data_IF_311596723102
#
_entry.id   IF_311596723102
#
_cell.length_a   1.000
_cell.length_b   1.000
_cell.length_c   1.000
_cell.angle_alpha   90.00
_cell.angle_beta   90.00
_cell.angle_gamma   90.00
#
_symmetry.space_group_name_H-M   'P 1'
#
loop_
_entity.id
_entity.type
_entity.pdbx_description
1 polymer ?
#
# COMPACT_ATOMS: atom_id res chain seq x y z
N UNK A 1 0.68 8.61 -7.88
CA UNK A 1 -0.88 8.70 -7.59
C UNK A 1 -1.79 8.34 -6.40
N UNK A 2 -0.42 8.16 -5.17
CA UNK A 2 -0.73 8.26 -3.58
C UNK A 2 -1.26 8.86 -3.44
N UNK A 3 -0.59 10.11 -3.38
CA UNK A 3 -1.78 10.99 -2.81
C UNK A 3 -2.77 12.11 -3.63
N UNK A 4 -3.73 11.08 -4.24
CA UNK A 4 -4.47 12.21 -5.01
C UNK A 4 -5.65 11.39 -4.62
N UNK A 5 -6.76 12.40 -4.92
CA UNK A 5 -7.71 12.63 -4.44
C UNK A 5 -9.10 13.03 -4.93
N UNK A 6 -10.16 12.66 -5.00
CA UNK A 6 -11.00 13.12 -6.12
C UNK A 6 -12.47 13.84 -5.18
N UNK A 7 -13.34 14.88 -5.89
CA UNK A 7 -14.23 15.47 -4.84
C UNK A 7 -15.11 14.14 -4.47
N UNK A 8 -15.66 14.48 -3.25
CA UNK A 8 -16.31 13.31 -2.69
C UNK A 8 -18.08 13.34 -3.81
N UNK A 9 -18.38 14.48 -4.15
CA UNK A 9 -19.29 14.26 -5.05
C UNK A 9 -19.09 13.00 -6.44
N UNK A 10 -17.72 13.42 -6.61
CA UNK A 10 -17.37 12.50 -7.81
C UNK A 10 -17.15 10.89 -7.05
N UNK A 11 -16.17 11.15 -5.93
CA UNK A 11 -16.01 9.70 -5.18
C UNK A 11 -17.63 8.50 -5.21
N UNK A 12 -18.58 9.46 -4.35
CA UNK A 12 -19.81 8.79 -3.87
C UNK A 12 -20.75 8.25 -5.85
N UNK A 13 -20.01 8.62 -6.80
CA UNK A 13 -20.62 8.09 -8.07
C UNK A 13 -20.31 6.56 -9.06
N UNK A 14 -18.79 6.49 -7.84
CA UNK A 14 -18.27 5.15 -8.33
C UNK A 14 -18.85 3.84 -7.22
N UNK A 15 -19.22 2.87 -7.70
CA UNK A 15 -19.55 1.87 -6.67
C UNK A 15 -18.14 1.52 -5.99
N UNK A 16 -18.65 1.11 -4.89
CA UNK A 16 -17.18 0.83 -4.46
C UNK A 16 -17.67 -1.12 -3.93
N UNK A 17 -16.73 -1.96 -4.36
CA UNK A 17 -17.26 -3.08 -4.00
C UNK A 17 -17.52 -3.52 -2.25
N UNK A 18 -18.39 -4.65 -2.47
CA UNK A 18 -19.12 -4.65 -1.12
C UNK A 18 -17.81 -4.92 -0.03
N UNK A 19 -17.29 -4.26 1.37
CA UNK A 19 -16.45 -4.29 2.60
C UNK A 19 -17.35 -4.50 4.00
N UNK A 20 -16.60 -5.09 4.61
CA UNK A 20 -17.03 -5.28 5.90
C UNK A 20 -15.85 -4.21 6.87
N UNK A 21 -16.46 -3.69 7.71
CA UNK A 21 -15.69 -2.49 8.30
C UNK A 21 -15.06 -3.26 10.04
N UNK A 22 -14.26 -3.26 10.17
CA UNK A 22 -13.59 -4.54 11.21
C UNK A 22 -12.40 -3.49 12.52
N UNK A 23 -12.76 -3.41 13.30
CA UNK A 23 -11.97 -2.80 14.35
C UNK A 23 -10.89 -3.88 14.39
N UNK A 24 -9.62 -4.15 14.10
CA UNK A 24 -8.46 -4.94 14.66
C UNK A 24 -7.15 -4.91 15.07
N UNK A 25 -6.52 -5.38 15.61
CA UNK A 25 -5.31 -4.80 15.81
C UNK A 25 -4.17 -5.24 14.87
N UNK A 26 -2.86 -4.20 14.97
CA UNK A 26 -1.74 -4.48 13.82
C UNK A 26 -1.13 -5.83 14.09
N UNK A 27 -1.39 -6.16 15.49
CA UNK A 27 -0.68 -7.86 15.14
C UNK A 27 -1.42 -8.97 14.57
N UNK A 28 -2.72 -9.07 14.68
CA UNK A 28 -3.72 -9.32 13.82
C UNK A 28 -3.31 -9.38 12.28
N UNK A 29 -3.08 -8.12 11.77
CA UNK A 29 -3.04 -7.89 10.02
C UNK A 29 -1.74 -8.82 9.68
N UNK A 30 -0.56 -7.88 11.10
CA UNK A 30 0.59 -8.71 10.53
C UNK A 30 0.81 -10.25 10.71
N UNK A 31 -0.23 -10.95 11.43
CA UNK A 31 -0.33 -12.44 11.60
C UNK A 31 -1.16 -13.19 10.22
N UNK A 32 -1.71 -12.18 9.18
CA UNK A 32 -2.38 -12.47 8.25
C UNK A 32 -1.42 -13.32 7.22
N UNK A 33 -1.50 -14.51 6.24
CA UNK A 33 -0.51 -14.82 5.71
C UNK A 33 0.17 -14.71 4.49
N UNK A 34 -0.64 -13.51 3.37
CA UNK A 34 -0.09 -13.01 2.16
C UNK A 34 0.39 -11.57 2.95
N UNK A 35 -0.18 -10.78 4.57
CA UNK A 35 0.57 -9.94 4.74
C UNK A 35 1.58 -10.04 5.42
N UNK A 36 1.98 -11.53 6.36
CA UNK A 36 3.16 -11.78 6.67
C UNK A 36 4.32 -11.82 5.29
N UNK A 37 4.02 -12.54 4.81
CA UNK A 37 4.72 -13.20 3.46
C UNK A 37 5.44 -11.76 2.56
N UNK A 38 4.57 -10.85 2.71
CA UNK A 38 4.69 -9.52 1.59
C UNK A 38 5.43 -8.20 2.09
N UNK A 39 4.75 -7.87 3.09
CA UNK A 39 4.77 -6.55 3.77
C UNK A 39 6.08 -6.36 3.89
N UNK A 40 7.49 -7.23 4.31
CA UNK A 40 8.69 -6.51 4.42
C UNK A 40 9.36 -5.75 3.38
N UNK A 41 8.68 -6.47 1.65
CA UNK A 41 8.99 -6.10 0.74
C UNK A 41 8.46 -4.55 0.24
N UNK A 42 7.66 -4.21 1.11
CA UNK A 42 7.41 -2.91 0.73
C UNK A 42 8.62 -2.20 1.15
N UNK A 43 8.91 -0.84 0.79
CA UNK A 43 9.87 -0.17 0.69
C UNK A 43 9.65 0.58 1.99
N UNK A 44 10.91 0.94 3.41
CA UNK A 44 10.60 1.65 5.00
C UNK A 44 10.33 3.16 4.36
N UNK A 45 9.49 3.73 4.26
CA UNK A 45 9.00 5.68 5.20
C UNK A 45 9.29 5.56 6.50
N UNK A 46 11.01 5.92 6.41
CA UNK A 46 11.17 6.56 7.83
C UNK A 46 10.58 7.43 8.55
N UNK A 47 10.37 8.93 7.86
CA UNK A 47 9.41 9.27 8.27
C UNK A 47 8.26 9.06 8.94
N UNK A 48 7.45 8.13 8.30
CA UNK A 48 6.06 7.90 8.88
C UNK A 48 6.43 6.62 10.31
N UNK A 49 7.50 6.24 10.22
CA UNK A 49 7.55 5.40 11.44
C UNK A 49 8.00 6.30 12.57
N UNK A 50 8.27 7.24 12.48
CA UNK A 50 8.93 8.35 13.48
C UNK A 50 7.05 8.87 14.05
N UNK A 51 6.62 9.34 12.55
CA UNK A 51 4.76 9.86 13.16
C UNK A 51 4.21 8.48 13.75
N UNK A 52 4.04 7.45 13.04
CA UNK A 52 3.34 6.45 13.93
C UNK A 52 3.89 6.22 15.24
N UNK A 53 5.15 5.71 15.90
CA UNK A 53 5.29 5.84 17.10
C UNK A 53 4.78 6.78 18.11
N UNK A 54 4.79 8.37 17.49
CA UNK A 54 3.69 9.34 18.41
C UNK A 54 2.73 9.33 18.37
N UNK A 55 2.18 8.97 17.33
CA UNK A 55 0.64 9.13 17.62
C UNK A 55 -0.25 8.11 16.75
N UNK A 56 0.42 7.38 16.30
CA UNK A 56 -0.28 5.65 16.06
C UNK A 56 -0.85 6.25 14.24
N UNK A 57 -1.54 5.33 14.25
CA UNK A 57 -2.48 5.45 12.55
C UNK A 57 -3.90 5.94 12.68
N UNK A 58 -3.83 7.18 12.03
CA UNK A 58 -5.37 7.67 12.21
C UNK A 58 -5.96 7.28 10.96
N UNK A 59 -5.73 7.40 9.93
CA UNK A 59 -6.82 7.09 8.66
C UNK A 59 -6.97 5.50 9.00
N UNK A 60 -7.61 5.02 7.96
CA UNK A 60 -8.38 3.96 8.07
C UNK A 60 -7.83 2.94 6.51
N UNK A 61 -7.61 1.74 6.84
CA UNK A 61 -6.96 0.83 5.78
C UNK A 61 -8.34 0.50 4.68
N UNK A 62 -7.75 0.24 3.35
CA UNK A 62 -8.57 -0.70 2.93
C UNK A 62 -7.62 -2.13 2.20
N UNK A 63 -8.34 -3.02 2.31
CA UNK A 63 -7.64 -4.90 2.84
C UNK A 63 -8.32 -5.60 0.98
N UNK A 64 -7.58 -6.21 0.74
CA UNK A 64 -8.23 -7.16 -0.16
C UNK A 64 -8.99 -8.71 0.90
N UNK A 65 -9.53 -9.39 0.40
CA UNK A 65 -10.40 -10.87 1.31
C UNK A 65 -8.69 -10.99 1.70
N UNK A 66 -8.01 -11.21 0.74
CA UNK A 66 -6.53 -11.73 1.68
C UNK A 66 -6.34 -11.13 3.33
N UNK A 67 -6.69 -9.46 3.35
CA UNK A 67 -6.23 -8.51 4.33
C UNK A 67 -5.01 -7.70 3.90
N UNK A 68 -4.48 -7.96 2.91
CA UNK A 68 -3.29 -7.22 2.42
C UNK A 68 -3.78 -6.07 2.21
N UNK A 69 -3.22 -4.51 2.50
CA UNK A 69 -3.44 -3.45 2.52
C UNK A 69 -3.24 -3.23 0.50
N UNK A 70 -4.75 -2.35 0.35
CA UNK A 70 -4.54 -1.91 -1.12
C UNK A 70 -4.08 -0.51 -0.50
N UNK A 71 -5.05 0.27 0.36
CA UNK A 71 -4.30 1.25 0.62
C UNK A 71 -3.85 1.59 2.18
N UNK A 72 -2.69 1.89 2.33
CA UNK A 72 -2.34 2.05 3.75
C UNK A 72 -0.96 1.04 3.57
N UNK A 73 -0.28 0.22 3.07
CA UNK A 73 0.32 -0.84 2.80
C UNK A 73 1.78 -0.33 3.89
N UNK A 74 2.10 1.10 3.26
CA UNK A 74 3.38 1.58 3.82
C UNK A 74 2.93 1.82 5.22
N UNK A 75 1.99 2.23 5.92
CA UNK A 75 1.57 2.21 7.79
C UNK A 75 1.55 0.83 7.84
N UNK A 76 1.19 -0.03 7.66
CA UNK A 76 1.35 -1.76 8.26
C UNK A 76 3.14 -1.78 8.13
N UNK A 77 3.75 -1.23 7.10
CA UNK A 77 5.31 -1.42 6.64
C UNK A 77 5.90 -1.12 7.88
N UNK A 78 5.50 0.20 8.47
CA UNK A 78 6.44 1.01 9.38
C UNK A 78 5.84 0.15 10.44
N UNK A 79 4.62 -0.48 10.91
CA UNK A 79 4.47 -1.12 12.28
C UNK A 79 5.38 -2.57 12.30
N UNK A 80 5.18 -2.96 11.69
CA UNK A 80 5.95 -4.33 10.98
C UNK A 80 7.81 -3.86 11.54
N UNK A 81 8.26 -2.43 10.98
CA UNK A 81 9.23 -1.98 11.53
C UNK A 81 9.62 -2.13 12.65
N UNK A 82 8.99 -1.30 13.41
CA UNK A 82 8.89 -0.69 14.78
C UNK A 82 8.96 -2.33 15.46
N UNK A 83 7.66 -2.78 15.41
CA UNK A 83 7.75 -4.51 15.90
C UNK A 83 8.93 -4.54 15.96
N UNK A 84 9.86 -5.17 14.69
CA UNK A 84 10.95 -6.21 14.65
C UNK A 84 12.37 -5.41 15.19
N UNK A 85 12.51 -3.83 15.14
CA UNK A 85 13.57 -3.36 15.70
C UNK A 85 13.51 -2.57 16.95
N UNK A 86 12.06 -1.78 17.28
CA UNK A 86 12.11 -0.68 18.30
C UNK A 86 11.18 -1.33 19.20
N UNK A 87 10.23 -1.83 19.61
CA UNK A 87 8.99 -2.29 20.44
C UNK A 87 8.57 -3.49 20.00
N UNK A 88 9.05 -4.90 20.35
CA UNK A 88 8.14 -6.60 20.00
C UNK A 88 6.93 -6.18 20.60
N UNK A 89 6.53 -5.42 21.04
CA UNK A 89 4.99 -5.44 21.68
C UNK A 89 4.49 -4.36 20.51
N UNK A 90 4.74 -3.99 20.61
CA UNK A 90 4.06 -2.36 19.41
C UNK A 90 2.98 -2.92 18.87
N UNK A 91 1.74 -2.64 18.91
CA UNK A 91 0.59 -2.86 18.64
C UNK A 91 -0.25 -1.98 18.82
N UNK A 92 -1.27 -1.41 17.47
CA UNK A 92 -2.44 -0.31 17.69
C UNK A 92 -3.81 -1.12 17.27
N UNK A 93 -4.48 -0.45 18.03
CA UNK A 93 -6.36 -0.57 17.32
C UNK A 93 -6.00 0.25 15.83
N UNK A 94 -6.79 -0.13 15.03
CA UNK A 94 -6.43 0.16 13.65
C UNK A 94 -8.53 -0.44 12.56
N UNK A 95 -8.79 0.45 11.95
CA UNK A 95 -10.03 0.64 11.73
C UNK A 95 -9.40 0.40 10.08
N UNK A 96 -10.31 -1.16 9.42
CA UNK A 96 -10.21 -1.62 8.35
C UNK A 96 -11.22 -2.26 7.75
N UNK A 97 -11.34 -1.41 6.24
CA UNK A 97 -12.64 -1.79 5.41
C UNK A 97 -12.07 -3.03 4.13
N UNK A 98 -12.60 -3.96 4.53
CA UNK A 98 -11.89 -5.53 3.81
C UNK A 98 -13.03 -5.99 2.77
N UNK A 99 -12.55 -5.90 1.62
CA UNK A 99 -13.37 -6.59 0.80
C UNK A 99 -13.97 -8.00 0.89
N UNK A 100 -15.35 -8.30 0.54
CA UNK A 100 -15.57 -9.16 0.97
C UNK A 100 -15.10 -10.59 0.36
N UNK A 101 -14.89 -9.82 -1.12
CA UNK A 101 -14.53 -10.80 -2.35
C UNK A 101 -13.39 -10.43 -2.86
N UNK A 102 -12.91 -11.31 -3.87
CA UNK A 102 -11.74 -10.55 -4.81
C UNK A 102 -12.75 -10.19 -6.15
N UNK A 103 -12.88 -8.76 -6.30
CA UNK A 103 -14.03 -7.97 -7.43
C UNK A 103 -13.13 -8.37 -9.02
N UNK A 104 -11.62 -8.14 -8.36
CA UNK A 104 -10.77 -7.76 -9.71
C UNK A 104 -10.13 -9.05 -10.39
N UNK A 105 -10.82 -10.31 -10.01
CA UNK A 105 -11.32 -11.43 -10.51
C UNK A 105 -11.89 -11.60 -11.91
N UNK A 106 -13.18 -10.71 -12.04
CA UNK A 106 -13.60 -10.36 -13.71
C UNK A 106 -11.96 -10.35 -14.30
N UNK A 107 -11.02 -9.63 -14.70
CA UNK A 107 -10.20 -9.03 -15.06
C UNK A 107 -9.88 -10.33 -15.49
N UNK A 108 -9.90 -11.70 -14.74
CA UNK A 108 -8.70 -13.43 -15.56
C UNK A 108 -9.37 -13.91 -16.62
N UNK A 109 -10.96 -13.49 -17.09
CA UNK A 109 -11.16 -13.77 -18.53
C UNK A 109 -10.89 -12.82 -19.70
N UNK A 110 -9.69 -12.24 -19.49
CA UNK A 110 -9.27 -11.68 -20.72
C UNK A 110 -8.36 -12.52 -20.41
N UNK A 111 -7.97 -12.51 -22.08
CA UNK A 111 -7.10 -13.45 -22.66
C UNK A 111 -5.47 -13.04 -22.85
N UNK A 112 -5.28 -11.53 -23.00
CA UNK A 112 -4.63 -10.60 -23.12
C UNK A 112 -3.32 -10.75 -21.88
N UNK A 113 -2.93 -11.51 -21.23
CA UNK A 113 -1.76 -11.24 -19.61
C UNK A 113 -1.26 -9.78 -19.55
N UNK A 114 -1.02 -9.55 -20.40
CA UNK A 114 -0.21 -7.69 -20.32
C UNK A 114 -1.20 -6.55 -20.31
N UNK A 115 -2.32 -6.75 -20.95
CA UNK A 115 -3.41 -5.79 -20.68
C UNK A 115 -4.30 -6.24 -19.40
N UNK A 116 -4.43 -7.58 -18.93
CA UNK A 116 -4.89 -7.73 -17.85
C UNK A 116 -4.29 -7.75 -16.67
N UNK A 117 -3.04 -7.35 -16.63
CA UNK A 117 -2.10 -6.94 -15.39
C UNK A 117 -2.46 -5.85 -15.18
N UNK A 118 -2.22 -4.93 -16.29
CA UNK A 118 -1.94 -3.56 -16.43
C UNK A 118 -3.64 -3.32 -15.88
N UNK A 119 -4.61 -3.49 -16.25
CA UNK A 119 -6.12 -3.38 -15.60
C UNK A 119 -6.47 -3.98 -14.56
N UNK A 120 -5.96 -4.55 -13.94
CA UNK A 120 -6.09 -4.89 -12.66
C UNK A 120 -5.41 -4.34 -11.64
N UNK A 121 -4.18 -3.47 -12.11
CA UNK A 121 -3.50 -2.48 -11.15
C UNK A 121 -4.07 -1.21 -11.47
N UNK A 122 -4.54 -1.13 -12.22
CA UNK A 122 -5.39 0.28 -12.55
C UNK A 122 -6.29 0.50 -12.03
N UNK A 123 -6.98 -0.93 -11.80
CA UNK A 123 -8.71 -0.99 -10.82
C UNK A 123 -8.44 -0.94 -9.21
N UNK A 124 -7.17 -1.90 -9.04
CA UNK A 124 -6.62 -1.37 -7.78
C UNK A 124 -6.15 0.25 -7.09
N UNK A 125 -5.98 1.05 -8.09
CA UNK A 125 -5.45 2.41 -8.22
C UNK A 125 -6.66 3.09 -7.75
N UNK A 126 -7.79 2.88 -8.62
CA UNK A 126 -8.74 3.84 -8.85
C UNK A 126 -10.01 3.38 -7.40
N UNK A 127 -9.82 1.96 -6.24
CA UNK A 127 -10.69 1.75 -5.82
C UNK A 127 -9.70 2.62 -4.69
N UNK A 128 -8.58 2.52 -4.37
CA UNK A 128 -7.51 3.59 -3.56
C UNK A 128 -8.18 4.77 -3.73
N UNK A 129 -8.14 5.49 -4.86
CA UNK A 129 -8.44 6.98 -4.85
C UNK A 129 -9.84 7.55 -4.71
N UNK A 130 -10.79 6.36 -4.30
CA UNK A 130 -12.16 6.51 -4.39
C UNK A 130 -12.15 6.43 -2.69
N UNK A 131 -11.34 5.09 -1.83
CA UNK A 131 -11.66 4.80 -0.78
C UNK A 131 -10.93 6.29 -0.21
N UNK A 132 -9.62 6.51 -0.49
CA UNK A 132 -9.25 7.77 0.34
C UNK A 132 -10.00 8.94 0.51
N UNK A 133 -10.48 9.23 -0.85
CA UNK A 133 -11.58 10.35 -1.29
C UNK A 133 -12.87 10.46 -0.02
N UNK A 134 -13.35 9.07 0.37
CA UNK A 134 -14.49 8.83 0.87
C UNK A 134 -14.33 8.71 2.62
N UNK A 135 -13.05 7.76 3.28
CA UNK A 135 -12.91 7.62 4.12
C UNK A 135 -11.71 8.22 4.90
N UNK A 136 -11.33 8.88 4.00
CA UNK A 136 -9.47 9.42 4.67
C UNK A 136 -10.20 11.00 5.54
N UNK A 137 -10.61 11.27 6.78
CA UNK A 137 -10.77 12.42 7.63
C UNK A 137 -9.65 13.34 7.83
N UNK A 138 -7.88 12.61 7.99
CA UNK A 138 -6.96 13.67 8.55
C UNK A 138 -6.04 13.30 7.64
N UNK A 139 -5.78 14.82 7.33
CA UNK A 139 -4.82 15.55 6.76
C UNK A 139 -3.76 15.68 6.57
N UNK A 140 -3.07 15.97 8.11
CA UNK A 140 -2.04 15.99 8.78
C UNK A 140 -2.15 15.01 9.58
N UNK A 141 -0.85 14.94 10.33
CA UNK A 141 -0.18 14.32 11.52
C UNK A 141 -0.43 15.46 13.32
N UNK A 142 0.53 15.21 13.87
CA UNK A 142 0.21 16.11 15.01
C UNK A 142 0.99 17.28 15.02
N UNK A 143 2.48 17.26 14.53
CA UNK A 143 3.33 18.24 13.63
C UNK A 143 2.60 19.01 12.87
N UNK A 144 1.61 18.59 12.16
CA UNK A 144 1.70 19.02 10.32
C UNK A 144 1.63 18.65 9.50
N UNK A 145 2.02 17.91 9.27
CA UNK A 145 3.25 17.50 8.51
C UNK A 145 1.69 16.82 7.32
N UNK A 146 1.92 16.70 6.14
CA UNK A 146 0.42 16.49 5.04
C UNK A 146 0.46 14.38 5.49
N UNK A 147 -0.50 14.03 5.41
CA UNK A 147 -0.49 12.95 5.26
C UNK A 147 0.00 12.55 3.49
N UNK A 148 -0.63 13.44 2.89
CA UNK A 148 -0.09 13.58 1.48
C UNK A 148 1.45 13.20 1.09
N UNK A 149 2.08 13.96 2.24
CA UNK A 149 3.89 14.01 1.88
C UNK A 149 4.53 12.52 2.05
N UNK A 150 3.75 11.95 2.87
CA UNK A 150 4.10 10.59 3.27
C UNK A 150 3.89 9.58 2.48
N UNK A 151 3.11 9.92 1.39
CA UNK A 151 2.09 8.60 0.40
C UNK A 151 2.82 9.00 -0.75
N UNK A 152 3.52 10.38 -1.06
CA UNK A 152 4.49 10.88 -2.05
C UNK A 152 5.54 10.33 -1.67
N UNK A 153 6.20 10.52 -0.56
CA UNK A 153 7.64 9.97 -0.41
C UNK A 153 7.41 8.43 -0.69
N UNK A 154 6.34 8.05 -0.14
CA UNK A 154 6.22 6.01 0.00
C UNK A 154 6.21 5.88 -1.61
N UNK A 155 5.70 6.10 -2.83
CA UNK A 155 5.58 6.29 -4.17
C UNK A 155 7.02 6.39 -4.98
N UNK A 156 7.71 7.51 -4.76
CA UNK A 156 9.48 7.43 -4.89
C UNK A 156 10.26 6.63 -4.40
N UNK A 157 9.71 5.34 -3.28
CA UNK A 157 10.97 4.56 -2.51
C UNK A 157 10.83 3.53 -3.87
N UNK A 158 12.53 3.09 -4.23
CA UNK A 158 12.39 2.00 -4.99
C UNK A 158 12.28 0.55 -4.36
N UNK A 159 11.32 0.21 -5.15
CA UNK A 159 10.71 -1.06 -4.43
C UNK A 159 11.99 -2.43 -4.60
N UNK A 160 12.12 -3.52 -3.91
CA UNK A 160 13.31 -4.56 -4.37
C UNK A 160 13.11 -5.22 -5.69
N UNK A 161 11.75 -5.22 -6.56
CA UNK A 161 11.90 -5.97 -7.58
C UNK A 161 12.20 -5.05 -8.63
N UNK A 162 12.62 -3.36 -8.65
CA UNK A 162 12.97 -2.67 -9.38
C UNK A 162 14.31 -2.26 -9.82
N UNK A 163 14.79 -3.10 -8.56
CA UNK A 163 16.67 -2.95 -8.31
C UNK A 163 17.20 -3.68 -9.45
N UNK A 164 16.53 -5.26 -9.56
CA UNK A 164 16.81 -5.95 -10.54
C UNK A 164 17.31 -5.55 -12.07
N UNK A 165 16.52 -4.78 -12.51
CA UNK A 165 16.95 -4.23 -14.32
C UNK A 165 18.06 -2.80 -14.57
N UNK A 166 18.82 -2.41 -13.09
CA UNK A 166 19.90 -1.70 -13.08
C UNK A 166 21.18 -2.09 -13.58
N UNK A 167 21.16 -3.58 -13.18
CA UNK A 167 22.64 -4.64 -13.57
C UNK A 167 22.42 -4.44 -15.19
N UNK A 168 23.04 -3.64 -16.13
CA UNK A 168 23.13 -3.73 -17.42
C UNK A 168 24.67 -5.22 -16.98
N UNK A 169 24.85 -6.13 -17.72
CA UNK A 169 26.29 -6.75 -18.06
C UNK A 169 27.09 -6.59 -19.02
N UNK A 170 27.98 -6.28 -18.36
CA UNK A 170 29.39 -5.30 -18.94
C UNK A 170 29.29 -6.02 -20.22
N UNK A 171 29.23 -5.78 -21.57
CA UNK A 171 29.39 -6.25 -22.55
C UNK A 171 31.40 -6.58 -22.74
N UNK A 172 31.45 -7.75 -22.83
CA UNK A 172 33.13 -7.83 -23.02
C UNK A 172 33.42 -6.92 -24.10
N UNK A 173 34.40 -6.39 -24.68
CA UNK A 173 34.66 -5.05 -25.88
C UNK A 173 35.97 -6.51 -26.28
N UNK A 174 34.95 -6.96 -27.55
CA UNK A 174 36.36 -7.51 -28.31
C UNK A 174 37.19 -6.95 -29.12
N UNK A 175 38.38 -6.78 -28.80
CA UNK A 175 39.92 -6.58 -29.32
C UNK A 175 39.80 -7.70 -29.80
N UNK A 176 39.90 -7.36 -31.59
CA UNK A 176 40.35 -8.42 -32.49
C UNK A 176 41.30 -7.55 -32.71
N UNK A 177 42.87 -7.57 -32.84
CA UNK A 177 43.74 -7.16 -33.35
C UNK A 177 43.80 -7.38 -34.68
N UNK A 178 44.04 -6.79 -35.92
CA UNK A 178 44.85 -7.38 -37.32
C UNK A 178 45.49 -5.98 -37.46
#
# INVERSE_FOLDING_TARGET
MASDRIGKTAANLVAVPPFEVRAITTNFILSQPTVADNIRQVPLNEPLVESILEEGIKNPHLCMKSWYPIAGSQRIRAVAHIRDNIDENYNLNITVHRFLEDWHNVYYVWSDKEFRDKAIAIWFQMQEVVFKSLYYTHEADGQGTKMTDFEDLGEKLKWEHDRTTDVLPDSPSNNIDK
#
